data_IF_557893846954
#
_entry.id   IF_557893846954
#
_cell.length_a   1.000
_cell.length_b   1.000
_cell.length_c   1.000
_cell.angle_alpha   90.00
_cell.angle_beta   90.00
_cell.angle_gamma   90.00
#
_symmetry.space_group_name_H-M   'P 1'
#
loop_
_entity.id
_entity.type
_entity.pdbx_description
1 polymer ?
#
# COMPACT_ATOMS: atom_id res chain seq x y z
N UNK A 1 22.78 -11.69 1.64
CA UNK A 1 22.02 -13.02 1.10
C UNK A 1 22.01 -12.36 -0.49
N UNK A 2 22.40 -12.82 -1.38
CA UNK A 2 22.45 -12.82 -2.92
C UNK A 2 20.95 -12.92 -3.35
N UNK A 3 20.13 -12.43 -4.20
CA UNK A 3 18.63 -12.44 -4.73
C UNK A 3 18.48 -12.14 -5.72
N UNK A 4 17.61 -13.10 -6.31
CA UNK A 4 17.45 -12.96 -7.66
C UNK A 4 16.01 -12.25 -7.47
N UNK A 5 15.58 -11.37 -8.65
CA UNK A 5 14.36 -10.42 -8.46
C UNK A 5 13.73 -10.78 -10.35
N UNK A 6 12.67 -11.04 -9.94
CA UNK A 6 12.43 -11.11 -11.28
C UNK A 6 11.07 -9.90 -10.95
N UNK A 7 10.74 -9.14 -11.66
CA UNK A 7 10.23 -7.91 -11.16
C UNK A 7 9.33 -7.46 -12.27
N UNK A 8 8.02 -7.22 -12.27
CA UNK A 8 7.23 -6.28 -13.64
C UNK A 8 7.79 -5.27 -13.49
N UNK A 9 7.93 -4.61 -15.10
CA UNK A 9 8.00 -3.40 -15.25
C UNK A 9 6.89 -3.15 -16.63
N UNK A 10 6.55 -1.80 -15.85
CA UNK A 10 5.36 -1.43 -17.30
C UNK A 10 5.10 0.28 -17.12
N UNK A 11 5.49 0.64 -17.81
CA UNK A 11 5.86 2.37 -17.97
C UNK A 11 4.55 3.06 -17.26
N UNK A 12 3.14 2.59 -18.00
CA UNK A 12 2.00 2.92 -18.19
C UNK A 12 0.86 1.83 -18.18
N UNK A 13 -0.31 2.22 -17.81
CA UNK A 13 -1.58 1.24 -17.35
C UNK A 13 -1.70 0.61 -18.86
N UNK A 14 -1.59 0.83 -19.75
CA UNK A 14 -1.86 0.67 -21.59
C UNK A 14 -0.64 0.14 -22.28
N UNK A 15 0.48 0.46 -21.56
CA UNK A 15 2.00 -0.14 -21.92
C UNK A 15 1.99 -1.66 -21.96
N UNK A 16 2.24 -2.57 -22.53
CA UNK A 16 2.74 -3.88 -22.33
C UNK A 16 3.80 -3.58 -21.26
N UNK A 17 3.82 -4.63 -20.64
CA UNK A 17 4.77 -4.77 -19.41
C UNK A 17 5.58 -5.95 -19.33
N UNK A 18 6.45 -6.47 -19.27
CA UNK A 18 7.61 -7.49 -18.83
C UNK A 18 7.78 -7.71 -17.67
N UNK A 19 8.59 -9.10 -17.15
CA UNK A 19 9.56 -9.10 -16.28
C UNK A 19 10.96 -8.90 -16.48
N UNK A 20 11.50 -8.05 -15.69
CA UNK A 20 13.17 -7.74 -15.58
C UNK A 20 13.77 -8.26 -14.76
N UNK A 21 14.82 -9.02 -14.88
CA UNK A 21 15.53 -9.80 -13.92
C UNK A 21 17.21 -8.54 -13.18
N UNK A 22 16.68 -8.84 -11.93
CA UNK A 22 17.92 -7.88 -10.94
C UNK A 22 19.02 -8.92 -9.98
N UNK A 23 20.04 -8.90 -10.03
CA UNK A 23 20.52 -9.53 -8.95
C UNK A 23 20.72 -8.70 -7.94
N UNK A 24 20.48 -8.53 -6.50
CA UNK A 24 20.78 -8.19 -5.81
C UNK A 24 22.14 -9.21 -4.56
N UNK A 25 23.24 -8.26 -4.18
CA UNK A 25 23.82 -8.60 -3.30
C UNK A 25 23.80 -8.14 -2.20
N UNK A 26 24.07 -8.81 -0.78
CA UNK A 26 24.13 -7.49 0.28
C UNK A 26 22.62 -7.71 1.32
N UNK A 27 21.57 -8.24 0.61
CA UNK A 27 20.56 -8.29 1.31
C UNK A 27 20.54 -8.80 2.98
N UNK A 28 20.32 -8.50 3.88
CA UNK A 28 20.36 -8.67 5.35
C UNK A 28 19.25 -9.20 5.48
N UNK A 29 19.35 -10.54 6.19
CA UNK A 29 17.46 -11.30 6.42
C UNK A 29 16.78 -10.53 7.31
N UNK A 30 17.27 -9.30 8.28
CA UNK A 30 16.55 -8.26 8.98
C UNK A 30 15.86 -7.80 8.18
N UNK A 31 16.22 -7.43 6.79
CA UNK A 31 15.75 -6.11 6.12
C UNK A 31 14.37 -6.72 5.68
N UNK A 32 13.33 -5.79 5.90
CA UNK A 32 11.88 -5.96 5.56
C UNK A 32 11.95 -5.75 3.59
N UNK A 33 10.78 -6.49 3.47
CA UNK A 33 11.14 -6.59 2.03
C UNK A 33 10.67 -5.59 0.90
N UNK A 34 10.32 -4.22 1.87
CA UNK A 34 10.32 -3.00 1.04
C UNK A 34 11.77 -2.27 1.38
N UNK A 35 12.56 -2.68 2.23
CA UNK A 35 14.17 -2.08 2.26
C UNK A 35 15.03 -2.85 1.20
N UNK A 36 15.00 -4.51 1.58
CA UNK A 36 14.89 -4.99 -0.34
C UNK A 36 14.80 -4.25 -1.52
N UNK A 37 13.98 -3.75 -1.70
CA UNK A 37 13.16 -2.83 -2.86
C UNK A 37 14.21 -1.48 -2.91
N UNK A 38 14.00 -0.70 -1.77
CA UNK A 38 15.13 0.21 -1.58
C UNK A 38 16.22 -0.03 -2.11
N UNK A 39 17.08 -0.59 -1.71
CA UNK A 39 18.72 -1.22 -2.21
C UNK A 39 18.29 -1.50 -3.78
N UNK A 40 17.52 -2.40 -4.09
CA UNK A 40 17.43 -2.51 -5.64
C UNK A 40 17.11 -0.54 -6.45
N UNK A 41 16.54 -0.06 -5.69
CA UNK A 41 16.30 1.48 -5.91
C UNK A 41 17.58 2.30 -6.10
N UNK A 42 18.44 1.77 -5.12
CA UNK A 42 19.02 2.58 -5.15
C UNK A 42 20.61 2.80 -6.31
N UNK A 43 20.56 1.02 -6.45
CA UNK A 43 21.12 0.32 -7.21
C UNK A 43 21.11 0.60 -8.37
N UNK A 44 19.78 0.95 -8.82
CA UNK A 44 19.55 1.27 -10.12
C UNK A 44 19.59 2.79 -10.31
N UNK A 45 19.64 3.78 -9.57
CA UNK A 45 19.69 4.89 -9.49
C UNK A 45 21.13 5.30 -9.75
N UNK A 46 21.99 4.57 -9.12
CA UNK A 46 23.61 4.80 -9.56
C UNK A 46 23.87 4.41 -10.74
N UNK A 47 23.15 3.42 -11.05
CA UNK A 47 23.28 3.30 -12.58
C UNK A 47 22.57 3.83 -13.99
N UNK A 48 21.79 4.92 -13.72
CA UNK A 48 20.79 5.97 -14.20
C UNK A 48 20.19 5.10 -15.06
N UNK A 49 19.57 4.44 -14.43
CA UNK A 49 18.24 3.97 -14.49
C UNK A 49 16.59 4.01 -13.38
N UNK A 50 16.29 4.13 -14.11
CA UNK A 50 14.73 4.39 -13.75
C UNK A 50 14.31 3.50 -12.25
N UNK A 51 14.31 3.85 -11.28
CA UNK A 51 13.74 3.32 -9.88
C UNK A 51 12.43 2.53 -10.36
N UNK A 52 12.20 1.09 -10.08
CA UNK A 52 11.12 0.48 -9.70
C UNK A 52 10.14 1.61 -8.85
N UNK A 53 8.55 1.28 -9.84
CA UNK A 53 7.99 2.14 -9.12
C UNK A 53 6.85 1.35 -8.36
N UNK A 54 6.57 1.28 -7.04
CA UNK A 54 5.68 0.61 -6.05
C UNK A 54 5.17 1.36 -4.68
N UNK A 55 4.34 1.29 -4.58
CA UNK A 55 3.43 2.25 -3.44
C UNK A 55 3.85 1.37 -1.98
N UNK A 56 3.67 2.56 -1.43
CA UNK A 56 4.41 2.20 0.45
C UNK A 56 4.04 3.86 1.03
N UNK A 57 3.56 3.62 2.37
CA UNK A 57 3.45 4.80 3.87
C UNK A 57 4.10 4.49 4.65
N UNK A 58 3.14 3.77 5.21
CA UNK A 58 3.64 3.67 6.85
C UNK A 58 4.58 2.16 7.38
N UNK A 59 4.95 1.74 6.52
CA UNK A 59 5.85 0.54 7.14
C UNK A 59 5.52 -0.09 8.31
N UNK A 60 4.19 -0.15 8.22
CA UNK A 60 4.31 -0.83 9.89
C UNK A 60 3.03 -2.04 9.82
N UNK A 61 2.53 -2.01 8.83
CA UNK A 61 1.24 -2.62 8.00
C UNK A 61 -0.01 -2.25 8.31
N UNK A 62 -0.13 -0.94 8.48
CA UNK A 62 -1.44 -0.20 9.09
C UNK A 62 -2.04 0.14 7.63
N UNK A 63 -1.81 1.21 7.02
CA UNK A 63 -1.86 1.65 5.30
C UNK A 63 -2.42 0.56 4.94
N UNK A 64 -2.24 -0.54 4.59
CA UNK A 64 -2.28 -1.28 3.52
C UNK A 64 -2.23 -1.06 1.87
N UNK A 65 -0.86 -0.09 2.05
CA UNK A 65 -0.71 0.38 0.89
C UNK A 65 0.53 -0.13 -0.35
N UNK A 66 1.14 -1.21 0.26
CA UNK A 66 2.50 -2.05 -0.23
C UNK A 66 1.67 -3.08 -0.82
N UNK A 67 0.99 -3.11 -1.49
CA UNK A 67 0.09 -4.19 -2.53
C UNK A 67 1.28 -4.59 -3.69
N UNK A 68 1.95 -5.94 -2.92
CA UNK A 68 2.85 -6.66 -4.14
C UNK A 68 1.97 -7.85 -3.99
N UNK A 69 2.25 -8.96 -5.36
CA UNK A 69 2.19 -10.20 -5.92
C UNK A 69 3.45 -10.94 -5.13
N UNK A 70 3.76 -11.35 -4.54
CA UNK A 70 5.49 -11.96 -4.09
C UNK A 70 5.30 -13.74 -4.64
N UNK A 71 5.78 -14.30 -5.26
CA UNK A 71 5.59 -15.77 -5.83
C UNK A 71 4.59 -15.88 -5.82
N UNK A 72 3.55 -15.31 -6.53
CA UNK A 72 2.12 -15.32 -6.91
C UNK A 72 1.19 -15.38 -5.80
N UNK A 73 1.96 -15.02 -4.64
CA UNK A 73 1.02 -14.63 -3.18
C UNK A 73 1.16 -13.30 -2.67
N UNK A 74 -0.19 -12.73 -2.46
CA UNK A 74 -0.74 -11.79 -2.04
C UNK A 74 -0.20 -11.13 -1.10
N UNK A 75 0.96 -10.48 -0.89
CA UNK A 75 2.16 -9.62 0.67
C UNK A 75 2.96 -11.00 0.81
N UNK A 76 3.25 -12.05 -0.27
CA UNK A 76 4.40 -13.07 0.24
C UNK A 76 3.99 -14.37 1.49
N UNK A 77 4.47 -14.81 1.93
CA UNK A 77 4.23 -16.50 1.97
C UNK A 77 3.86 -16.16 3.35
N UNK A 78 4.17 -14.66 4.14
CA UNK A 78 4.10 -14.69 6.14
C UNK A 78 2.27 -14.36 6.03
N UNK A 79 1.71 -15.88 6.86
CA UNK A 79 -0.09 -15.27 6.66
C UNK A 79 -0.15 -14.52 7.79
N UNK A 80 -1.22 -13.10 7.31
CA UNK A 80 -1.68 -12.38 8.14
C UNK A 80 -0.45 -11.05 8.33
N UNK A 81 0.39 -10.99 7.29
CA UNK A 81 1.31 -10.01 7.02
C UNK A 81 1.17 -9.36 6.09
N UNK A 82 1.46 -7.72 5.98
CA UNK A 82 1.68 -6.84 5.15
C UNK A 82 3.37 -6.96 4.32
N UNK A 83 3.00 -6.73 3.21
CA UNK A 83 4.78 -6.72 2.11
C UNK A 83 5.39 -6.02 3.09
N UNK A 84 4.92 -4.64 3.62
CA UNK A 84 6.32 -4.19 4.99
C UNK A 84 6.72 -4.69 5.96
N UNK A 85 5.80 -5.73 6.13
CA UNK A 85 6.36 -6.92 7.70
C UNK A 85 6.73 -8.07 7.25
N UNK A 86 6.87 -8.41 5.96
CA UNK A 86 7.62 -9.84 5.55
C UNK A 86 9.07 -9.02 5.86
N UNK A 87 10.15 -10.07 6.11
CA UNK A 87 11.67 -10.14 6.17
C UNK A 87 12.11 -10.91 5.47
N UNK A 88 13.33 -10.28 5.28
CA UNK A 88 14.02 -11.64 3.71
C UNK A 88 14.28 -12.75 4.47
N UNK A 89 14.58 -12.70 5.28
CA UNK A 89 14.62 -14.01 6.36
C UNK A 89 13.18 -15.19 6.15
N UNK A 90 12.45 -14.71 5.35
CA UNK A 90 11.14 -15.58 4.50
C UNK A 90 11.89 -16.00 3.71
N UNK A 91 13.03 -15.82 3.17
CA UNK A 91 13.65 -16.78 1.80
C UNK A 91 14.69 -16.89 2.29
N UNK A 92 15.37 -17.54 1.38
CA UNK A 92 17.01 -18.34 1.17
C UNK A 92 18.07 -17.94 0.30
N UNK A 93 19.24 -17.79 0.76
CA UNK A 93 20.48 -17.19 0.05
C UNK A 93 20.24 -17.61 -1.59
N UNK A 94 20.95 -17.12 -2.75
CA UNK A 94 20.46 -18.10 -3.79
C UNK A 94 19.14 -17.57 -4.29
N UNK A 95 18.24 -17.37 -3.24
CA UNK A 95 16.93 -17.62 -4.38
C UNK A 95 16.04 -16.62 -5.40
N UNK A 96 15.27 -16.98 -6.34
CA UNK A 96 14.80 -16.23 -7.02
C UNK A 96 13.34 -15.69 -6.81
N UNK A 97 13.06 -14.69 -6.27
CA UNK A 97 11.77 -13.62 -6.07
C UNK A 97 11.29 -13.29 -7.42
N UNK A 98 10.10 -13.43 -7.55
CA UNK A 98 8.70 -12.91 -8.45
C UNK A 98 8.38 -12.02 -7.70
N UNK A 99 7.63 -10.57 -8.40
CA UNK A 99 7.17 -9.61 -7.85
C UNK A 99 6.56 -9.06 -9.21
N UNK A 100 5.22 -8.91 -8.68
CA UNK A 100 4.53 -8.36 -9.45
C UNK A 100 3.02 -7.43 -8.66
N UNK A 101 2.45 -6.52 -9.71
CA UNK A 101 1.36 -6.17 -8.72
C UNK A 101 0.36 -7.11 -8.95
N UNK A 102 -0.93 -6.60 -7.76
CA UNK A 102 -2.11 -6.97 -7.92
C UNK A 102 -2.56 -7.05 -9.16
N UNK A 103 -2.92 -8.67 -9.30
CA UNK A 103 -3.88 -8.95 -11.04
C UNK A 103 -4.69 -9.14 -10.99
N UNK A 104 -5.66 -8.65 -10.56
CA UNK A 104 -7.22 -8.16 -10.83
C UNK A 104 -7.61 -7.38 -11.56
N UNK A 105 -8.95 -7.03 -12.00
CA UNK A 105 -9.83 -5.96 -12.60
C UNK A 105 -10.10 -4.98 -11.99
N UNK A 106 -10.07 -5.04 -10.77
CA UNK A 106 -10.14 -4.05 -9.94
C UNK A 106 -9.18 -2.78 -9.36
N UNK A 107 -8.06 -3.72 -9.83
CA UNK A 107 -6.53 -2.70 -9.52
C UNK A 107 -5.71 -2.47 -10.50
N UNK A 108 -6.29 -1.91 -11.59
CA UNK A 108 -5.69 -1.66 -12.94
C UNK A 108 -3.89 -1.00 -12.54
N UNK A 109 -3.33 -1.43 -13.20
CA UNK A 109 -1.89 -0.82 -13.25
C UNK A 109 -1.56 0.45 -13.55
N UNK A 110 -1.30 1.44 -12.97
CA UNK A 110 -0.63 2.37 -13.29
C UNK A 110 0.29 2.69 -13.51
N UNK A 111 1.62 1.83 -12.65
CA UNK A 111 3.35 1.69 -14.02
C UNK A 111 3.86 0.65 -12.84
N UNK A 112 4.19 -0.19 -13.10
CA UNK A 112 5.53 -1.31 -12.56
C UNK A 112 4.34 -1.79 -11.72
N UNK A 113 4.65 -2.14 -10.16
CA UNK A 113 4.06 -2.19 -9.15
C UNK A 113 2.76 -1.83 -8.60
N UNK A 114 2.57 -0.66 -9.11
CA UNK A 114 1.55 0.52 -8.64
C UNK A 114 0.54 0.30 -9.11
N UNK A 115 -0.71 0.15 -8.57
CA UNK A 115 -2.19 -0.40 -8.51
C UNK A 115 -3.04 0.91 -8.53
N UNK A 116 -4.30 0.86 -9.17
CA UNK A 116 -4.97 2.14 -8.75
C UNK A 116 -5.96 1.17 -7.53
N UNK A 117 -5.95 1.93 -6.76
CA UNK A 117 -7.01 1.64 -5.61
C UNK A 117 -8.25 1.68 -5.62
N UNK A 118 -8.61 2.52 -6.17
CA UNK A 118 -10.18 3.59 -6.39
C UNK A 118 -11.53 2.70 -6.11
N UNK A 119 -11.15 1.30 -6.15
CA UNK A 119 -11.98 -0.07 -6.13
C UNK A 119 -12.54 -0.30 -4.66
N UNK A 120 -11.81 0.07 -3.71
CA UNK A 120 -11.76 0.31 -1.95
C UNK A 120 -12.25 1.67 -2.19
N UNK A 121 -11.95 2.21 -2.45
CA UNK A 121 -12.63 3.66 -2.05
C UNK A 121 -14.20 3.74 -2.42
N UNK A 122 -14.56 3.35 -3.86
CA UNK A 122 -16.19 3.05 -3.64
C UNK A 122 -16.75 1.93 -2.43
N UNK A 123 -15.80 0.63 -2.33
CA UNK A 123 -16.36 0.04 -1.22
C UNK A 123 -16.88 1.05 0.08
N UNK A 124 -15.68 1.80 0.54
CA UNK A 124 -15.82 2.83 2.07
C UNK A 124 -17.32 3.56 1.48
N UNK A 125 -17.66 4.25 0.23
CA UNK A 125 -18.49 4.88 -0.28
C UNK A 125 -20.01 4.34 -0.08
N UNK A 126 -20.08 2.93 -0.58
CA UNK A 126 -21.14 2.31 -0.37
C UNK A 126 -21.98 1.80 1.02
N UNK A 127 -20.93 2.04 1.87
CA UNK A 127 -21.60 2.20 3.60
C UNK A 127 -20.79 2.11 4.43
N UNK A 128 -19.23 2.48 4.33
CA UNK A 128 -18.29 2.67 5.10
C UNK A 128 -18.47 4.08 6.06
N UNK A 129 -20.06 4.63 6.04
CA UNK A 129 -20.29 5.76 6.89
C UNK A 129 -21.44 5.41 8.00
N UNK A 130 -21.70 6.27 9.00
CA UNK A 130 -23.07 6.27 9.43
C UNK A 130 -24.00 7.12 9.19
N UNK A 131 -25.02 7.21 8.71
CA UNK A 131 -25.60 7.77 8.08
C UNK A 131 -26.75 8.55 9.22
N UNK A 132 -26.86 8.76 10.45
CA UNK A 132 -27.75 8.89 11.74
C UNK A 132 -28.10 10.29 11.39
N UNK A 133 -28.80 10.92 11.23
CA UNK A 133 -29.47 12.43 11.29
C UNK A 133 -29.47 12.30 13.12
N UNK A 134 -28.64 12.87 13.67
CA UNK A 134 -28.85 13.25 15.36
C UNK A 134 -29.43 14.00 15.72
N UNK A 135 -30.34 14.84 14.46
CA UNK A 135 -30.70 16.16 14.80
C UNK A 135 -29.30 17.13 14.83
N UNK A 136 -30.07 18.73 14.95
CA UNK A 136 -29.43 19.46 15.28
C UNK A 136 -29.47 19.70 16.86
N UNK A 137 -28.67 20.48 17.95
CA UNK A 137 -29.32 20.90 18.57
C UNK A 137 -30.06 22.30 18.40
N UNK A 138 -31.46 22.40 19.08
CA UNK A 138 -32.33 23.46 19.05
C UNK A 138 -31.45 24.91 19.60
N UNK A 139 -31.55 25.75 18.42
CA UNK A 139 -30.87 27.57 18.91
C UNK A 139 -31.70 27.37 20.39
N UNK A 140 -30.22 27.76 21.25
CA UNK A 140 -30.47 28.22 22.88
C UNK A 140 -31.77 29.44 22.88
N UNK A 141 -31.94 30.29 21.97
CA UNK A 141 -32.13 31.51 21.60
C UNK A 141 -33.82 31.03 21.45
N UNK A 142 -34.47 29.72 20.77
CA UNK A 142 -35.97 29.17 20.65
C UNK A 142 -36.02 28.73 22.14
N UNK A 143 -35.66 28.61 23.19
CA UNK A 143 -35.72 28.06 24.36
C UNK A 143 -36.67 28.91 24.98
N UNK A 144 -37.87 29.19 25.21
CA UNK A 144 -38.65 30.21 26.33
C UNK A 144 -37.75 30.22 27.17
N UNK A 145 -37.34 30.91 28.14
CA UNK A 145 -36.81 31.44 29.48
C UNK A 145 -38.39 31.49 30.28
N UNK A 146 -38.34 31.14 31.57
CA UNK A 146 -39.29 31.96 32.40
C UNK A 146 -39.20 33.12 32.59
N UNK A 147 -39.86 34.26 33.16
CA UNK A 147 -40.05 35.46 33.48
C UNK A 147 -38.99 35.73 34.21
N UNK A 148 -39.18 34.87 35.65
CA UNK A 148 -38.69 35.00 37.41
C UNK A 148 -37.25 34.72 36.50
N UNK A 149 -36.70 33.61 36.12
CA UNK A 149 -35.18 33.65 35.49
C UNK A 149 -34.72 34.71 34.81
N UNK A 150 -35.50 35.60 33.75
CA UNK A 150 -35.28 36.27 33.27
C UNK A 150 -35.04 37.76 33.84
N UNK A 151 -35.86 37.40 34.83
CA UNK A 151 -35.52 39.18 35.69
C UNK A 151 -34.40 38.69 36.71
N UNK A 152 -33.69 37.60 37.10
CA UNK A 152 -32.68 37.83 37.93
C UNK A 152 -31.08 37.30 37.16
N UNK A 153 -30.76 37.85 36.21
CA UNK A 153 -29.85 37.55 35.10
C UNK A 153 -29.61 39.01 35.20
#
# INVERSE_FOLDING_TARGET
>A
MKLTLNVWRQPASRSPGELETYALDGVSADMSFLEMFDLLNEQLTAEGKIPVAFAHDCREGICGSCSMMINGQAHGPWAGAATCQLHMRAFKDGDIITVEPWRAAGFPIVKDLVVNRGSLDRIIQAGGYVSVNTGGARDANSILIGKDIVEEA
#
